data_IF_105976841157
#
_entry.id   IF_105976841157
#
_cell.length_a   1.000
_cell.length_b   1.000
_cell.length_c   1.000
_cell.angle_alpha   90.00
_cell.angle_beta   90.00
_cell.angle_gamma   90.00
#
_symmetry.space_group_name_H-M   'P 1'
#
loop_
_entity.id
_entity.type
_entity.pdbx_description
1 polymer ?
#
# COMPACT_ATOMS: atom_id res chain seq x y z
N UNK A 1 6.75 26.95 -41.81
CA UNK A 1 6.60 27.03 -43.39
C UNK A 1 6.33 25.46 -42.78
N UNK A 2 5.05 25.39 -43.67
CA UNK A 2 4.53 24.57 -44.75
C UNK A 2 4.54 22.98 -44.25
N UNK A 3 3.76 22.46 -43.93
CA UNK A 3 2.71 21.51 -44.91
C UNK A 3 3.38 20.44 -45.62
N UNK A 4 2.61 19.55 -45.04
CA UNK A 4 2.37 18.33 -46.56
C UNK A 4 1.80 17.19 -46.32
N UNK A 5 -0.05 17.89 -46.03
CA UNK A 5 -0.81 16.69 -46.07
C UNK A 5 -0.73 15.27 -47.45
N UNK A 6 -0.24 14.33 -47.41
CA UNK A 6 -0.97 13.41 -48.27
C UNK A 6 -1.91 12.74 -48.13
N UNK A 7 -2.58 12.97 -48.76
CA UNK A 7 -4.38 12.40 -48.71
C UNK A 7 -3.70 11.06 -50.00
N UNK A 8 -3.88 9.70 -49.03
CA UNK A 8 -4.32 8.51 -50.03
C UNK A 8 -5.31 8.05 -50.43
N UNK A 9 -5.76 8.17 -51.90
CA UNK A 9 -7.43 8.13 -52.63
C UNK A 9 -7.28 6.54 -52.27
N UNK A 10 -8.36 5.72 -51.18
CA UNK A 10 -8.58 4.28 -51.99
C UNK A 10 -9.44 4.60 -52.83
N UNK A 11 -8.89 4.00 -54.17
CA UNK A 11 -9.66 3.60 -55.32
C UNK A 11 -10.31 1.72 -54.71
N UNK A 12 -11.85 2.32 -54.89
CA UNK A 12 -12.18 0.93 -54.11
C UNK A 12 -12.77 0.02 -55.31
N UNK A 13 -12.15 -1.01 -56.10
CA UNK A 13 -12.73 -2.21 -56.28
C UNK A 13 -13.25 -3.04 -55.84
N UNK A 14 -14.36 -2.92 -56.25
CA UNK A 14 -15.76 -3.64 -55.94
C UNK A 14 -15.40 -5.52 -55.88
N UNK A 15 -14.91 -5.78 -54.84
CA UNK A 15 -14.60 -7.44 -54.74
C UNK A 15 -15.85 -7.82 -53.73
N UNK A 16 -16.94 -8.56 -54.29
CA UNK A 16 -17.96 -9.14 -53.39
C UNK A 16 -17.31 -9.95 -52.87
N UNK A 17 -17.27 -10.17 -51.92
CA UNK A 17 -16.88 -11.42 -50.72
C UNK A 17 -18.19 -11.93 -50.02
N UNK A 18 -18.81 -13.19 -50.10
CA UNK A 18 -20.23 -13.55 -49.13
C UNK A 18 -19.79 -13.16 -47.62
N UNK A 19 -20.75 -12.46 -47.03
CA UNK A 19 -20.90 -12.15 -45.67
C UNK A 19 -20.96 -12.78 -44.95
N UNK A 20 -20.50 -14.12 -45.02
CA UNK A 20 -20.30 -15.26 -44.21
C UNK A 20 -18.76 -15.54 -43.70
N UNK A 21 -17.58 -15.06 -45.01
CA UNK A 21 -16.24 -15.17 -44.51
C UNK A 21 -15.88 -14.16 -43.36
N UNK A 22 -16.67 -12.50 -43.96
CA UNK A 22 -16.07 -11.83 -42.61
C UNK A 22 -16.70 -11.73 -41.19
N UNK A 23 -17.25 -12.65 -41.10
CA UNK A 23 -17.92 -13.19 -40.01
C UNK A 23 -17.07 -14.16 -39.12
N UNK A 24 -16.60 -14.99 -40.09
CA UNK A 24 -15.50 -15.90 -39.33
C UNK A 24 -14.17 -15.73 -39.22
N UNK A 25 -13.84 -14.63 -40.05
CA UNK A 25 -12.16 -13.87 -39.59
C UNK A 25 -12.62 -12.91 -38.13
N UNK A 26 -13.92 -12.68 -37.88
CA UNK A 26 -13.82 -11.68 -36.74
C UNK A 26 -14.13 -12.69 -35.49
N UNK A 27 -14.48 -13.69 -35.63
CA UNK A 27 -14.57 -14.93 -34.68
C UNK A 27 -13.51 -15.39 -34.22
N UNK A 28 -12.92 -15.58 -35.52
CA UNK A 28 -11.08 -16.22 -35.72
C UNK A 28 -10.13 -14.74 -34.81
N UNK A 29 -10.22 -14.03 -35.14
CA UNK A 29 -9.64 -13.25 -34.76
C UNK A 29 -9.97 -12.36 -32.91
N UNK A 30 -11.58 -13.10 -32.38
CA UNK A 30 -11.98 -12.57 -31.25
C UNK A 30 -11.54 -14.00 -30.15
N UNK A 31 -11.05 -14.98 -31.13
CA UNK A 31 -10.75 -16.40 -30.57
C UNK A 31 -9.08 -16.06 -29.42
N UNK A 32 -8.10 -15.57 -30.86
CA UNK A 32 -6.70 -15.26 -30.83
C UNK A 32 -6.49 -14.65 -29.66
N UNK A 33 -7.33 -13.07 -29.39
CA UNK A 33 -7.53 -11.71 -28.71
C UNK A 33 -7.72 -12.59 -27.48
N UNK A 34 -8.50 -13.83 -26.94
CA UNK A 34 -8.62 -14.58 -25.45
C UNK A 34 -7.62 -14.87 -25.41
N UNK A 35 -6.81 -15.61 -26.33
CA UNK A 35 -5.39 -16.28 -26.03
C UNK A 35 -4.51 -15.79 -25.01
N UNK A 36 -4.23 -14.60 -25.30
CA UNK A 36 -3.41 -13.27 -24.56
C UNK A 36 -3.64 -12.34 -24.02
N UNK A 37 -5.21 -11.83 -23.69
CA UNK A 37 -5.39 -11.01 -22.92
C UNK A 37 -6.18 -11.94 -21.80
N UNK A 38 -5.18 -12.23 -20.64
CA UNK A 38 -5.92 -12.94 -19.21
C UNK A 38 -7.11 -11.55 -19.19
N UNK A 39 -8.27 -12.17 -19.27
CA UNK A 39 -9.91 -11.68 -18.95
C UNK A 39 -9.61 -11.43 -17.33
N UNK A 40 -9.14 -10.78 -16.87
CA UNK A 40 -10.08 -10.18 -15.48
C UNK A 40 -10.86 -9.97 -15.71
N UNK A 41 -11.78 -10.52 -14.33
CA UNK A 41 -13.10 -10.44 -14.58
C UNK A 41 -12.98 -8.72 -13.85
N UNK A 42 -13.71 -8.04 -14.38
CA UNK A 42 -13.50 -6.21 -13.87
C UNK A 42 -14.78 -6.15 -12.20
N UNK A 43 -15.76 -7.50 -12.19
CA UNK A 43 -16.18 -7.66 -10.95
C UNK A 43 -15.73 -8.14 -9.76
N UNK A 44 -14.82 -8.92 -10.33
CA UNK A 44 -13.81 -9.39 -9.11
C UNK A 44 -12.80 -8.17 -8.37
N UNK A 45 -12.37 -7.46 -8.82
CA UNK A 45 -11.68 -6.68 -8.55
C UNK A 45 -11.70 -5.39 -7.97
N UNK A 46 -13.27 -5.29 -8.54
CA UNK A 46 -14.56 -4.69 -7.23
C UNK A 46 -14.18 -4.82 -5.94
N UNK A 47 -13.92 -6.38 -6.12
CA UNK A 47 -14.31 -6.91 -4.91
C UNK A 47 -12.57 -7.55 -4.09
N UNK A 48 -11.58 -6.42 -4.19
CA UNK A 48 -10.30 -6.68 -3.64
C UNK A 48 -10.26 -7.16 -2.40
N UNK A 49 -11.59 -7.19 -1.36
CA UNK A 49 -12.12 -7.93 -0.14
C UNK A 49 -11.09 -9.06 0.08
N UNK A 50 -11.27 -9.96 -1.16
CA UNK A 50 -11.05 -11.34 -1.03
C UNK A 50 -9.35 -11.38 -0.90
N UNK A 51 -8.75 -10.80 -1.17
CA UNK A 51 -7.53 -10.59 -0.61
C UNK A 51 -7.04 -10.58 0.54
N UNK A 52 -7.69 -9.97 1.72
CA UNK A 52 -8.07 -9.70 3.12
C UNK A 52 -8.01 -11.34 3.62
N UNK A 53 -7.29 -11.27 4.88
CA UNK A 53 -7.91 -12.40 5.85
C UNK A 53 -9.45 -12.25 6.23
N UNK A 54 -9.57 -13.87 6.17
CA UNK A 54 -11.40 -13.94 6.10
C UNK A 54 -11.68 -13.95 7.96
N UNK A 55 -10.59 -14.71 8.73
CA UNK A 55 -10.40 -14.68 9.91
C UNK A 55 -10.11 -13.40 11.34
N UNK A 56 -9.29 -13.08 11.00
CA UNK A 56 -9.25 -11.98 11.29
C UNK A 56 -9.97 -10.38 10.66
N UNK A 57 -11.01 -9.80 11.41
CA UNK A 57 -11.65 -8.46 11.15
C UNK A 57 -10.56 -7.26 11.42
N UNK A 58 -9.71 -7.35 11.36
CA UNK A 58 -8.57 -6.45 11.40
C UNK A 58 -8.76 -5.37 10.69
N UNK A 59 -8.69 -4.15 11.34
CA UNK A 59 -8.65 -2.97 10.13
C UNK A 59 -8.05 -1.91 10.35
N UNK A 60 -7.02 -1.66 9.61
CA UNK A 60 -5.96 -0.46 9.81
C UNK A 60 -5.77 0.66 9.27
N UNK A 61 -5.17 1.78 9.99
CA UNK A 61 -5.43 2.80 9.47
C UNK A 61 -3.74 3.38 9.63
N UNK A 62 -3.45 3.91 8.42
CA UNK A 62 -1.74 4.10 8.46
C UNK A 62 -2.62 6.08 8.01
N UNK A 63 -1.48 6.67 8.53
CA UNK A 63 -1.72 8.02 8.87
C UNK A 63 -0.03 8.88 8.50
N UNK A 64 0.04 9.61 7.39
CA UNK A 64 0.85 10.49 6.91
C UNK A 64 0.86 12.00 7.98
N UNK A 65 1.78 12.79 8.80
CA UNK A 65 1.90 13.68 8.73
C UNK A 65 2.55 14.51 8.68
N UNK A 66 2.50 15.70 7.28
CA UNK A 66 3.95 16.21 7.36
C UNK A 66 3.91 17.49 7.99
N UNK A 67 4.77 17.58 9.08
CA UNK A 67 4.93 18.40 10.03
C UNK A 67 6.04 19.34 9.72
N UNK A 68 5.42 20.94 9.98
CA UNK A 68 6.85 22.03 10.00
C UNK A 68 7.99 21.79 11.02
N UNK A 69 8.77 22.19 9.75
CA UNK A 69 10.53 21.63 10.10
C UNK A 69 10.63 22.09 11.19
N UNK A 70 10.50 23.45 11.33
CA UNK A 70 10.95 24.04 13.07
C UNK A 70 9.47 23.48 14.31
N UNK A 71 8.95 22.51 13.55
CA UNK A 71 7.94 21.81 14.94
C UNK A 71 7.88 20.34 14.85
N UNK A 72 9.17 19.89 14.19
CA UNK A 72 9.50 18.53 14.27
C UNK A 72 9.35 17.67 15.59
N UNK A 73 10.49 18.24 16.93
CA UNK A 73 10.81 18.05 18.14
C UNK A 73 9.56 18.06 19.14
N UNK A 74 9.06 19.13 19.02
CA UNK A 74 7.82 19.27 19.49
C UNK A 74 6.84 18.35 19.37
N UNK A 75 6.76 18.08 17.85
CA UNK A 75 5.35 17.07 17.44
C UNK A 75 5.59 15.91 18.45
N UNK A 76 7.08 15.27 17.97
CA UNK A 76 7.58 14.29 18.60
C UNK A 76 7.32 14.00 19.72
N UNK A 77 7.75 15.06 20.52
CA UNK A 77 7.54 15.00 22.42
C UNK A 77 5.54 15.01 22.52
N UNK A 78 4.93 15.55 22.18
CA UNK A 78 3.81 15.39 21.72
C UNK A 78 2.83 14.48 21.29
N UNK A 79 3.57 13.72 20.45
CA UNK A 79 2.87 12.28 20.36
C UNK A 79 3.34 11.32 21.29
N UNK A 80 5.28 11.18 21.86
CA UNK A 80 5.23 10.39 22.60
C UNK A 80 4.39 10.93 24.15
N UNK A 81 4.20 11.84 24.31
CA UNK A 81 2.95 11.98 25.88
C UNK A 81 1.84 11.26 25.42
N UNK A 82 1.43 11.27 24.36
CA UNK A 82 -0.12 11.13 23.66
C UNK A 82 -0.24 9.67 23.29
N UNK A 83 -0.03 9.39 22.77
CA UNK A 83 0.28 7.88 21.80
C UNK A 83 0.07 6.73 22.75
N UNK A 84 0.65 6.55 23.78
CA UNK A 84 1.11 5.41 24.93
C UNK A 84 -0.12 5.12 25.37
N UNK A 85 -0.96 6.26 25.86
CA UNK A 85 -2.12 6.49 26.77
C UNK A 85 -3.28 5.55 26.06
N UNK A 86 -3.21 5.76 24.20
CA UNK A 86 -4.18 5.44 24.00
C UNK A 86 -4.45 4.16 23.32
N UNK A 87 -2.96 3.67 22.88
CA UNK A 87 -2.44 2.42 22.94
C UNK A 87 -2.71 1.16 24.19
N UNK A 88 -2.44 1.81 25.20
CA UNK A 88 -2.43 1.26 26.40
C UNK A 88 -3.67 0.88 27.55
N UNK A 89 -4.84 2.00 26.82
CA UNK A 89 -6.05 2.08 27.26
C UNK A 89 -7.04 0.85 27.04
N UNK A 90 -7.48 0.00 27.93
CA UNK A 90 -8.39 -0.99 27.34
C UNK A 90 -9.93 -0.78 26.86
N UNK A 91 -9.87 0.67 27.46
CA UNK A 91 -11.85 1.52 26.74
C UNK A 91 -11.48 1.52 25.33
N UNK A 92 -10.36 1.49 24.88
CA UNK A 92 -9.95 1.78 23.52
C UNK A 92 -9.80 0.49 22.75
N UNK A 93 -10.31 -0.03 21.46
CA UNK A 93 -10.09 -1.04 21.13
C UNK A 93 -9.15 -1.01 19.45
N UNK A 94 -8.20 -0.55 20.05
CA UNK A 94 -7.04 0.47 19.24
C UNK A 94 -5.78 -0.34 19.62
N UNK A 95 -4.72 -0.56 18.38
CA UNK A 95 -3.12 -0.68 19.22
C UNK A 95 -2.50 0.02 18.24
N UNK A 96 -1.45 0.70 18.58
CA UNK A 96 -0.30 1.24 17.74
C UNK A 96 0.63 0.20 17.31
N UNK A 97 0.33 -0.41 16.06
CA UNK A 97 1.73 -0.86 15.62
C UNK A 97 2.86 -0.18 15.35
N UNK A 98 2.97 1.16 15.06
CA UNK A 98 4.11 1.69 15.04
C UNK A 98 4.03 2.97 14.68
N UNK A 99 5.32 3.59 15.05
CA UNK A 99 5.21 5.42 14.57
C UNK A 99 6.75 5.69 14.20
N UNK A 100 7.06 6.03 13.40
CA UNK A 100 8.44 6.39 12.84
C UNK A 100 8.02 8.31 12.02
N UNK A 101 9.44 8.41 12.38
CA UNK A 101 10.13 9.69 11.35
C UNK A 101 10.42 9.09 10.41
N UNK A 102 10.33 9.86 8.58
CA UNK A 102 10.93 9.59 7.78
C UNK A 102 12.40 9.80 7.69
N UNK A 103 13.13 9.28 7.16
CA UNK A 103 14.68 9.50 7.67
C UNK A 103 15.14 10.06 6.07
N UNK A 104 14.89 8.86 5.08
CA UNK A 104 14.66 9.36 3.77
C UNK A 104 13.66 8.80 2.67
N UNK A 105 13.30 10.07 2.11
CA UNK A 105 11.70 10.11 1.12
C UNK A 105 11.69 11.62 1.71
N UNK A 106 10.23 11.84 1.55
CA UNK A 106 9.50 13.00 2.13
C UNK A 106 10.32 13.26 3.76
N UNK A 107 10.73 14.21 3.28
CA UNK A 107 11.51 14.86 4.95
C UNK A 107 10.55 15.20 5.75
N UNK A 108 10.41 15.33 7.31
CA UNK A 108 9.61 15.65 7.88
C UNK A 108 8.52 14.98 8.32
N UNK A 109 8.13 14.18 7.70
CA UNK A 109 6.82 13.56 8.15
C UNK A 109 7.17 12.51 8.85
N UNK A 110 6.09 12.55 9.80
CA UNK A 110 5.65 11.24 10.53
C UNK A 110 5.16 10.03 10.23
N UNK A 111 4.92 8.85 10.11
CA UNK A 111 3.70 7.55 9.83
C UNK A 111 3.51 6.93 11.19
N UNK A 112 2.25 7.27 11.25
CA UNK A 112 1.64 6.07 12.51
C UNK A 112 1.04 4.79 11.88
N UNK A 113 1.11 3.96 12.06
CA UNK A 113 0.00 3.17 12.02
C UNK A 113 -0.72 2.11 13.19
N UNK A 114 -2.23 2.39 12.97
CA UNK A 114 -2.82 1.96 13.72
C UNK A 114 -3.58 0.43 13.15
N UNK A 115 -4.21 -0.34 14.58
CA UNK A 115 -4.90 -1.77 14.03
C UNK A 115 -5.88 -1.63 14.84
N UNK A 116 -7.70 -1.61 14.26
CA UNK A 116 -8.56 -1.59 15.06
C UNK A 116 -8.97 -3.32 14.79
N UNK A 117 -8.65 -4.44 15.95
CA UNK A 117 -9.30 -5.43 16.27
C UNK A 117 -10.46 -5.57 16.12
N UNK A 118 -11.76 -6.33 15.51
CA UNK A 118 -12.66 -6.34 14.95
C UNK A 118 -13.26 -5.15 14.26
N UNK A 119 -12.55 -4.32 13.27
CA UNK A 119 -12.93 -3.61 12.34
C UNK A 119 -12.99 -2.61 12.23
N UNK A 120 -14.40 -1.98 11.21
CA UNK A 120 -15.29 -0.78 11.21
C UNK A 120 -15.98 -0.36 12.72
N UNK A 121 -16.35 -1.42 12.90
CA UNK A 121 -17.48 -0.99 14.22
C UNK A 121 -16.02 -0.60 15.42
N UNK A 122 -14.84 -1.48 15.44
CA UNK A 122 -13.69 -1.17 16.78
C UNK A 122 -13.61 0.40 16.25
N UNK A 123 -13.22 0.58 14.74
CA UNK A 123 -12.70 2.19 14.34
C UNK A 123 -13.88 2.86 14.93
N UNK A 124 -15.39 2.85 15.06
CA UNK A 124 -16.36 3.92 14.95
C UNK A 124 -16.46 4.35 16.87
N UNK A 125 -16.49 2.69 17.58
CA UNK A 125 -16.31 3.00 18.92
C UNK A 125 -14.93 3.70 19.48
N UNK A 126 -13.77 3.49 18.97
CA UNK A 126 -12.80 4.44 19.29
C UNK A 126 -12.80 5.78 19.25
N UNK A 127 -13.24 6.02 17.91
CA UNK A 127 -13.57 7.31 17.66
C UNK A 127 -14.33 7.96 17.93
N UNK A 128 -15.43 7.61 18.33
CA UNK A 128 -16.78 8.25 19.59
C UNK A 128 -15.98 8.09 20.74
N UNK A 129 -15.43 7.51 21.83
CA UNK A 129 -14.69 8.13 23.09
C UNK A 129 -13.72 9.27 22.70
N UNK A 130 -12.89 8.50 21.43
CA UNK A 130 -11.98 9.78 21.60
C UNK A 130 -12.89 11.30 21.43
N UNK A 131 -13.42 11.29 20.68
CA UNK A 131 -14.23 12.57 20.65
C UNK A 131 -14.49 13.50 22.22
N UNK A 132 -14.67 12.56 22.80
CA UNK A 132 -15.42 12.67 24.08
C UNK A 132 -14.30 13.19 24.91
N UNK A 133 -13.17 12.34 24.83
CA UNK A 133 -12.20 12.81 25.62
C UNK A 133 -11.37 14.07 25.26
N UNK A 134 -11.28 15.15 26.34
CA UNK A 134 -10.48 16.46 26.33
C UNK A 134 -9.15 16.24 26.00
N UNK A 135 -8.68 15.52 26.85
CA UNK A 135 -7.09 15.50 26.71
C UNK A 135 -6.60 14.94 25.09
N UNK A 136 -7.53 14.38 24.37
CA UNK A 136 -7.21 13.76 22.81
C UNK A 136 -7.58 15.14 21.90
N UNK A 137 -8.56 15.99 22.15
CA UNK A 137 -9.27 16.93 21.78
C UNK A 137 -7.96 18.02 21.81
N UNK A 138 -7.54 18.23 23.02
CA UNK A 138 -6.12 19.15 23.25
C UNK A 138 -5.00 18.80 22.29
N UNK A 139 -5.29 17.60 22.27
CA UNK A 139 -3.46 16.89 21.69
C UNK A 139 -4.09 17.23 20.02
N UNK A 140 -5.31 17.28 19.89
CA UNK A 140 -5.17 16.97 18.15
C UNK A 140 -5.41 18.75 17.73
N UNK A 141 -5.88 19.63 18.55
CA UNK A 141 -5.99 21.01 17.98
C UNK A 141 -3.92 21.37 18.49
N UNK A 142 -3.46 21.08 19.17
CA UNK A 142 -1.83 21.71 19.62
C UNK A 142 -1.52 20.79 18.29
N UNK A 143 -1.26 19.61 17.77
CA UNK A 143 -0.74 18.49 16.50
C UNK A 143 -1.06 19.38 15.66
N UNK A 144 -2.52 19.87 15.68
CA UNK A 144 -2.51 20.49 14.24
C UNK A 144 -2.09 22.26 13.67
N UNK A 145 -1.49 22.81 14.91
CA UNK A 145 -0.46 23.70 14.54
C UNK A 145 0.55 23.54 14.05
N UNK A 146 1.35 22.53 14.29
CA UNK A 146 2.53 21.75 14.12
C UNK A 146 2.26 20.92 12.56
N UNK A 147 1.42 21.18 11.71
CA UNK A 147 1.52 20.15 10.69
C UNK A 147 1.56 21.37 9.35
N UNK A 148 2.11 20.90 8.30
CA UNK A 148 1.95 21.66 7.41
C UNK A 148 0.76 20.64 6.19
N UNK A 149 0.87 19.37 6.16
CA UNK A 149 -0.81 18.10 6.26
C UNK A 149 -0.44 17.07 6.42
N UNK A 150 -1.85 16.56 6.45
CA UNK A 150 -1.92 15.07 7.22
C UNK A 150 -3.21 14.81 5.51
N UNK A 151 -3.03 13.38 5.68
CA UNK A 151 -3.63 12.48 5.09
C UNK A 151 -3.98 11.45 6.03
N UNK A 152 -5.00 10.57 5.81
CA UNK A 152 -4.94 8.82 6.49
C UNK A 152 -5.72 8.05 5.07
N UNK A 153 -5.27 6.80 5.72
CA UNK A 153 -6.27 5.61 4.63
C UNK A 153 -6.52 4.33 5.67
N UNK A 154 -7.62 3.98 5.53
CA UNK A 154 -7.93 2.56 5.57
C UNK A 154 -7.66 1.38 4.84
N UNK A 155 -7.27 0.53 5.81
CA UNK A 155 -6.30 -0.62 4.98
C UNK A 155 -7.14 -1.71 5.51
N UNK A 156 -6.84 -3.12 4.65
CA UNK A 156 -6.50 -4.33 4.78
C UNK A 156 -5.45 -5.15 4.50
N UNK A 157 -5.06 -5.81 5.73
CA UNK A 157 -4.21 -6.75 5.20
C UNK A 157 -4.23 -7.38 4.28
N UNK A 158 -3.09 -7.79 3.19
CA UNK A 158 -3.20 -9.38 2.75
C UNK A 158 -3.24 -10.53 3.47
N UNK A 159 -4.10 -11.35 2.58
CA UNK A 159 -4.00 -12.78 3.63
C UNK A 159 -2.65 -13.64 4.14
N UNK A 160 -1.99 -13.74 2.31
CA UNK A 160 -0.71 -14.19 2.90
C UNK A 160 0.43 -13.45 3.28
N UNK A 161 0.19 -12.26 3.90
CA UNK A 161 1.62 -11.50 4.38
C UNK A 161 1.23 -11.82 5.94
N UNK A 162 2.53 -12.11 7.00
CA UNK A 162 2.52 -11.98 8.26
C UNK A 162 1.87 -10.51 8.87
N UNK A 163 0.80 -10.94 9.89
CA UNK A 163 0.55 -9.46 10.70
C UNK A 163 1.55 -9.28 11.68
N UNK A 164 1.61 -7.81 11.44
CA UNK A 164 2.20 -6.64 12.30
C UNK A 164 2.81 -7.17 13.77
N UNK A 165 4.04 -7.46 14.53
CA UNK A 165 4.18 -7.75 15.70
C UNK A 165 5.11 -6.91 16.02
N UNK A 166 5.52 -6.37 17.63
CA UNK A 166 6.13 -5.62 17.92
C UNK A 166 7.56 -6.56 17.83
N UNK A 167 8.37 -5.50 17.59
CA UNK A 167 9.90 -5.96 16.82
C UNK A 167 11.01 -5.13 18.50
N UNK A 168 11.77 -6.32 19.13
CA UNK A 168 12.94 -5.44 19.77
C UNK A 168 14.32 -4.74 18.58
N UNK A 169 14.68 -3.88 18.66
CA UNK A 169 15.33 -3.44 17.88
C UNK A 169 16.87 -3.11 18.63
N UNK A 170 17.80 -2.51 17.81
CA UNK A 170 17.07 -1.02 17.09
C UNK A 170 17.00 -1.55 15.17
N UNK A 171 15.98 -1.26 14.91
CA UNK A 171 15.80 -1.37 13.28
C UNK A 171 15.74 0.21 12.55
N UNK A 172 15.74 0.03 11.29
CA UNK A 172 15.27 0.41 10.53
C UNK A 172 13.81 0.51 9.73
N UNK A 173 13.38 1.14 8.85
CA UNK A 173 12.35 0.21 8.31
C UNK A 173 11.96 1.14 7.23
N UNK A 174 11.35 0.21 5.98
CA UNK A 174 10.79 0.79 4.82
C UNK A 174 9.87 0.75 4.66
N UNK A 175 9.17 2.07 4.03
CA UNK A 175 7.56 1.70 3.96
C UNK A 175 7.16 2.34 2.57
N UNK A 176 6.99 0.70 1.59
CA UNK A 176 7.45 0.79 0.06
C UNK A 176 5.83 1.13 -0.07
N UNK A 177 5.32 2.38 -0.91
CA UNK A 177 3.32 2.71 -1.38
C UNK A 177 3.77 2.41 -2.75
N UNK A 178 3.10 2.01 -3.38
CA UNK A 178 2.56 1.68 -4.79
C UNK A 178 1.16 1.95 -5.10
N UNK A 179 0.98 3.11 -6.01
CA UNK A 179 -0.41 3.23 -6.45
C UNK A 179 -0.33 2.25 -7.76
N UNK A 180 -1.29 1.46 -7.88
CA UNK A 180 -1.92 0.74 -9.16
C UNK A 180 -3.01 1.25 -9.60
N UNK A 181 -2.52 0.75 -11.20
CA UNK A 181 -3.40 0.89 -11.83
C UNK A 181 -4.92 0.49 -11.51
N UNK A 182 -6.17 1.10 -12.11
CA UNK A 182 -6.97 0.49 -11.49
C UNK A 182 -7.61 -0.88 -12.04
N UNK A 183 -7.94 -1.63 -11.77
CA UNK A 183 -8.34 -3.05 -11.70
C UNK A 183 -7.26 -4.12 -11.72
N UNK A 184 -6.27 -3.38 -11.00
CA UNK A 184 -5.11 -4.46 -11.11
C UNK A 184 -4.51 -5.49 -9.99
N UNK A 185 -5.89 -4.95 -8.42
CA UNK A 185 -5.30 -5.12 -7.45
C UNK A 185 -4.87 -6.62 -7.05
N UNK A 186 -6.06 -7.56 -7.50
CA UNK A 186 -6.14 -8.87 -7.68
C UNK A 186 -4.56 -9.31 -8.15
N UNK A 187 -4.35 -9.36 -9.42
CA UNK A 187 -3.05 -9.36 -10.02
C UNK A 187 -2.14 -9.36 -9.21
N UNK A 188 -1.85 -8.12 -8.51
CA UNK A 188 -0.77 -7.61 -7.88
C UNK A 188 -0.77 -8.84 -6.63
N UNK A 189 -2.19 -8.71 -5.95
CA UNK A 189 -1.72 -10.20 -4.66
C UNK A 189 -1.67 -11.44 -5.41
N UNK A 190 -2.04 -11.72 -6.30
CA UNK A 190 -2.00 -13.42 -7.10
C UNK A 190 0.08 -13.32 -6.82
N UNK A 191 0.40 -12.44 -7.44
CA UNK A 191 2.11 -12.75 -7.56
C UNK A 191 2.62 -12.55 -6.68
N UNK A 192 2.19 -11.36 -5.47
CA UNK A 192 2.97 -11.36 -4.32
C UNK A 192 2.53 -12.32 -3.74
N UNK A 193 1.84 -12.91 -3.52
CA UNK A 193 1.55 -14.00 -2.64
C UNK A 193 2.32 -15.09 -2.76
N UNK A 194 2.99 -15.37 -3.92
CA UNK A 194 4.38 -16.33 -4.23
C UNK A 194 5.72 -15.46 -4.27
N UNK A 195 5.68 -14.24 -4.39
CA UNK A 195 7.01 -13.52 -3.83
C UNK A 195 7.26 -13.59 -2.59
N UNK A 196 5.90 -13.44 -1.49
CA UNK A 196 6.78 -13.29 -0.42
C UNK A 196 7.38 -14.15 0.34
N UNK A 197 6.96 -15.63 -0.46
CA UNK A 197 7.66 -16.39 0.50
C UNK A 197 9.17 -16.63 0.42
N UNK A 198 9.70 -16.05 -0.57
CA UNK A 198 10.94 -15.55 -1.24
C UNK A 198 11.38 -14.60 -0.25
N UNK A 199 10.77 -13.91 0.30
CA UNK A 199 11.70 -12.52 0.79
C UNK A 199 11.10 -12.69 2.35
N UNK A 200 10.79 -13.63 2.40
CA UNK A 200 10.38 -13.77 4.46
C UNK A 200 11.28 -14.41 5.18
N UNK A 201 12.24 -14.97 4.32
CA UNK A 201 13.36 -15.58 4.78
C UNK A 201 14.28 -15.43 5.82
N UNK A 202 14.86 -13.72 5.66
CA UNK A 202 14.98 -13.03 6.51
C UNK A 202 14.03 -12.60 7.67
N UNK A 203 12.84 -12.80 7.83
CA UNK A 203 11.92 -11.82 8.95
C UNK A 203 11.91 -10.23 8.75
N UNK A 204 12.72 -10.01 7.54
CA UNK A 204 12.25 -8.29 7.16
C UNK A 204 10.83 -8.34 6.57
N UNK A 205 10.20 -8.94 6.26
CA UNK A 205 8.70 -8.93 5.88
C UNK A 205 7.61 -8.76 7.46
N UNK A 206 6.96 -6.92 7.54
CA UNK A 206 6.15 -6.81 8.43
C UNK A 206 5.26 -6.90 8.47
N UNK A 207 5.19 -6.23 7.48
CA UNK A 207 3.18 -6.31 7.12
C UNK A 207 3.04 -6.20 5.54
N UNK A 208 2.05 -6.23 4.54
CA UNK A 208 1.55 -5.76 3.76
C UNK A 208 -0.22 -5.51 3.24
N UNK A 209 -0.03 -4.41 2.95
CA UNK A 209 -1.53 -3.94 3.36
C UNK A 209 -2.36 -3.33 1.79
N UNK A 210 -3.57 -3.52 2.00
CA UNK A 210 -3.90 -2.52 0.83
C UNK A 210 -5.42 -1.43 1.35
N UNK A 211 -5.27 -0.25 0.24
CA UNK A 211 -6.26 0.49 0.71
C UNK A 211 -8.08 0.43 0.70
N UNK A 212 -8.43 0.41 1.56
CA UNK A 212 -10.14 0.19 1.07
C UNK A 212 -10.49 2.07 1.31
N UNK A 213 -10.30 2.73 1.83
CA UNK A 213 -10.42 4.17 1.75
C UNK A 213 -9.49 5.07 1.64
N UNK A 214 -9.49 6.73 1.44
CA UNK A 214 -8.44 7.17 1.11
C UNK A 214 -8.00 7.37 -0.41
N UNK A 215 -6.75 6.97 -1.00
CA UNK A 215 -6.31 7.15 -2.15
C UNK A 215 -6.55 5.25 -2.40
N UNK A 216 -7.66 5.19 -3.62
CA UNK A 216 -7.83 3.76 -3.86
C UNK A 216 -6.54 2.95 -4.74
N UNK A 217 -6.93 1.78 -4.93
CA UNK A 217 -5.50 1.08 -5.71
C UNK A 217 -3.96 1.48 -5.03
N UNK A 218 -3.91 1.79 -3.52
CA UNK A 218 -2.55 1.77 -3.17
C UNK A 218 -2.07 0.76 -1.63
N UNK A 219 -1.08 0.14 -2.00
CA UNK A 219 -0.89 -1.21 -1.77
C UNK A 219 0.55 -0.31 -1.05
N UNK A 220 1.14 -0.53 0.20
CA UNK A 220 2.21 -0.67 1.37
C UNK A 220 2.56 -1.80 1.78
N UNK A 221 3.50 -1.80 1.45
CA UNK A 221 4.43 -2.88 2.03
C UNK A 221 5.67 -2.32 3.19
N UNK A 222 5.36 -3.29 4.69
CA UNK A 222 6.29 -2.18 5.78
C UNK A 222 7.54 -3.71 5.65
N UNK A 223 8.46 -2.98 5.79
CA UNK A 223 9.92 -4.06 5.96
C UNK A 223 10.62 -3.72 6.90
N UNK A 224 11.24 -4.68 7.52
CA UNK A 224 12.09 -3.84 9.03
C UNK A 224 13.72 -4.48 8.32
N UNK A 225 14.72 -3.87 8.86
CA UNK A 225 16.03 -4.47 8.44
C UNK A 225 17.17 -3.60 9.50
N UNK A 226 18.32 -4.22 9.80
CA UNK A 226 18.86 -4.03 11.04
C UNK A 226 19.63 -2.46 10.78
N UNK A 227 19.92 -2.03 9.14
CA UNK A 227 20.61 -0.77 8.46
C UNK A 227 20.39 -1.23 7.28
N UNK A 228 20.91 -0.22 6.27
CA UNK A 228 20.98 0.39 4.98
C UNK A 228 21.68 -0.80 4.57
N UNK A 229 23.09 -1.30 5.01
CA UNK A 229 23.68 -2.59 4.43
C UNK A 229 23.14 -3.63 4.63
N UNK A 230 22.15 -3.50 5.54
CA UNK A 230 21.74 -5.10 5.63
C UNK A 230 19.97 -5.14 4.92
N UNK A 231 19.97 -3.49 3.75
CA UNK A 231 18.71 -3.84 3.58
C UNK A 231 19.14 -4.13 2.06
N UNK A 232 20.12 -3.80 1.50
CA UNK A 232 20.77 -3.53 0.24
C UNK A 232 21.39 -5.13 0.17
N UNK A 233 21.99 -5.54 0.70
CA UNK A 233 21.96 -7.31 0.65
C UNK A 233 20.91 -8.15 0.57
N UNK A 234 20.13 -8.22 1.42
CA UNK A 234 19.04 -9.07 1.63
C UNK A 234 17.76 -8.83 0.33
N UNK A 235 17.46 -7.41 -0.30
CA UNK A 235 17.18 -7.03 -1.82
C UNK A 235 17.93 -7.32 -2.52
N UNK A 236 19.32 -7.79 -3.10
CA UNK A 236 20.28 -8.10 -3.58
C UNK A 236 20.25 -9.39 -3.95
N UNK A 237 20.22 -10.72 -2.59
CA UNK A 237 19.94 -11.83 -2.66
C UNK A 237 18.44 -12.70 -3.29
N UNK A 238 17.68 -11.54 -3.30
CA UNK A 238 16.46 -11.81 -3.91
C UNK A 238 16.29 -12.11 -5.33
N UNK A 239 17.60 -11.35 -6.13
CA UNK A 239 17.29 -11.53 -7.64
C UNK A 239 18.04 -13.01 -7.88
N UNK A 240 18.77 -13.44 -7.18
CA UNK A 240 19.08 -15.01 -7.14
C UNK A 240 18.78 -16.04 -6.53
N UNK A 241 17.08 -15.86 -6.67
CA UNK A 241 16.14 -16.64 -6.18
C UNK A 241 15.36 -17.34 -7.72
N UNK A 242 15.23 -18.27 -7.34
CA UNK A 242 13.79 -18.43 -8.20
C UNK A 242 12.76 -18.02 -8.48
N UNK A 243 11.98 -17.58 -9.57
CA UNK A 243 10.75 -17.23 -9.79
C UNK A 243 10.85 -15.63 -9.30
N UNK A 244 11.84 -14.72 -8.77
CA UNK A 244 11.75 -13.14 -8.50
C UNK A 244 11.82 -12.76 -9.64
N UNK A 245 12.34 -13.04 -10.33
CA UNK A 245 12.44 -12.15 -11.92
C UNK A 245 11.00 -12.13 -12.59
N UNK A 246 9.99 -13.00 -12.45
CA UNK A 246 8.98 -13.37 -12.88
C UNK A 246 8.57 -12.50 -12.29
N UNK A 247 8.41 -12.67 -10.65
CA UNK A 247 7.22 -11.96 -9.65
C UNK A 247 7.52 -10.18 -10.56
N UNK A 248 8.64 -9.68 -10.43
CA UNK A 248 9.01 -8.08 -11.08
C UNK A 248 8.59 -8.17 -12.33
N UNK A 249 8.73 -8.93 -13.38
CA UNK A 249 8.04 -8.43 -14.60
C UNK A 249 6.93 -8.15 -14.84
N UNK A 250 5.82 -9.51 -14.01
CA UNK A 250 4.38 -8.92 -14.32
C UNK A 250 4.07 -8.17 -12.92
N UNK A 251 4.84 -7.82 -11.88
CA UNK A 251 4.11 -6.73 -11.17
C UNK A 251 4.28 -5.41 -11.06
N UNK A 252 5.78 -5.13 -11.68
CA UNK A 252 6.06 -3.45 -12.61
C UNK A 252 4.96 -3.05 -13.58
N UNK A 253 4.87 -3.31 -14.50
CA UNK A 253 4.05 -2.77 -15.36
C UNK A 253 2.42 -2.34 -14.97
N UNK A 254 2.40 -3.29 -13.32
CA UNK A 254 0.60 -2.65 -12.89
C UNK A 254 1.15 -1.52 -12.09
N UNK A 255 2.03 -0.80 -11.64
CA UNK A 255 2.28 0.41 -10.56
C UNK A 255 1.85 1.81 -11.94
N UNK A 256 1.55 2.47 -11.18
CA UNK A 256 1.97 3.88 -11.87
C UNK A 256 2.54 4.67 -11.43
N UNK A 257 2.65 4.79 -10.18
CA UNK A 257 3.55 5.45 -9.01
C UNK A 257 4.14 4.46 -7.78
N UNK A 258 5.51 5.31 -7.63
CA UNK A 258 5.72 4.12 -6.12
C UNK A 258 6.31 5.41 -5.51
N UNK A 259 7.04 4.97 -4.58
CA UNK A 259 7.65 5.68 -3.12
C UNK A 259 8.57 4.78 -2.38
N UNK A 260 9.55 5.45 -1.78
CA UNK A 260 9.86 4.13 -0.91
C UNK A 260 10.46 5.70 0.57
N UNK A 261 10.48 5.07 1.07
CA UNK A 261 10.53 5.38 2.81
C UNK A 261 11.50 4.74 3.74
N UNK A 262 12.41 5.46 4.07
CA UNK A 262 13.25 4.75 5.17
C UNK A 262 12.85 5.87 6.25
N UNK A 263 12.37 4.55 7.27
CA UNK A 263 11.89 5.72 9.07
C UNK A 263 12.60 4.66 9.88
N UNK A 264 12.90 6.19 11.07
CA UNK A 264 13.22 5.54 12.16
C UNK A 264 11.98 5.34 12.76
N UNK A 265 12.18 4.31 14.22
CA UNK A 265 10.99 4.18 14.63
C UNK A 265 11.01 5.43 15.72
N UNK A 266 9.97 6.02 16.20
CA UNK A 266 10.12 7.26 17.57
C UNK A 266 10.29 6.83 18.89
N UNK A 267 10.74 7.07 20.26
CA UNK A 267 10.94 6.20 21.33
C UNK A 267 9.66 5.39 21.95
N UNK A 268 8.42 5.51 21.73
CA UNK A 268 7.09 5.17 22.05
C UNK A 268 6.76 4.29 20.92
N UNK A 269 7.54 3.80 19.83
CA UNK A 269 7.09 2.81 18.96
C UNK A 269 7.34 1.80 19.73
N UNK A 270 6.19 0.59 19.28
CA UNK A 270 6.22 -0.84 19.81
C UNK A 270 6.81 -1.33 18.74
N UNK A 271 7.00 -0.74 17.94
CA UNK A 271 8.46 -1.43 17.08
C UNK A 271 9.82 -0.54 16.83
N UNK A 272 10.88 -0.97 17.93
CA UNK A 272 11.88 -0.60 17.50
C UNK A 272 13.15 -0.96 16.53
#
# INVERSE_FOLDING_TARGET
>A
RCDQLLSITLIAHHLFFPTSFLTFLHRSLSGLKSLFVRKVDPRKDAHSHLLAKKEDNNLYKIQFHNVKPECLDAYNQLCESVLPSIHTNPDYPCELVGTWNTWYGEQDQAVHLWRYRGGYPALTEVMNKLRQNKEFMDYRTERGKMLLSRRNQLLLEFSFWNEPVPRSGPNIYELRSYQLRPGTMIEWGNYWARAIEIRQQNQEAVGGFFSQIGSLYQVHHLWAYKDLESRETIRNAAWHRDGWDEVVYYTVPLIQHMESRIMIPMKTSPMK
#
